data_IF_692984535237
#
_entry.id   IF_692984535237
#
_cell.length_a   1.000
_cell.length_b   1.000
_cell.length_c   1.000
_cell.angle_alpha   90.00
_cell.angle_beta   90.00
_cell.angle_gamma   90.00
#
_symmetry.space_group_name_H-M   'P 1'
#
loop_
_entity.id
_entity.type
_entity.pdbx_description
1 polymer ?
#
# COMPACT_ATOMS: atom_id res chain seq x y z
N UNK A 1 22.55 -0.80 27.53
CA UNK A 1 22.09 -0.57 25.67
C UNK A 1 21.19 -1.72 25.29
N UNK A 2 20.27 -1.33 25.05
CA UNK A 2 19.05 -2.37 24.55
C UNK A 2 19.49 -2.68 23.50
N UNK A 3 19.07 -3.87 22.78
CA UNK A 3 19.03 -4.19 20.84
C UNK A 3 18.44 -3.06 20.35
N UNK A 4 17.71 -2.13 20.54
CA UNK A 4 16.82 -0.90 20.33
C UNK A 4 18.18 -0.31 19.71
N UNK A 5 19.48 0.14 20.41
CA UNK A 5 19.72 1.18 19.88
C UNK A 5 20.71 0.01 18.84
N UNK A 6 20.95 -0.23 18.81
CA UNK A 6 21.90 -1.04 18.14
C UNK A 6 21.21 -1.14 16.70
N UNK A 7 20.23 -1.70 15.79
CA UNK A 7 19.10 -1.42 14.71
C UNK A 7 19.37 -0.50 14.00
N UNK A 8 18.56 1.06 14.88
CA UNK A 8 18.70 2.52 14.39
C UNK A 8 20.00 2.98 14.41
N UNK A 9 21.17 2.86 14.94
CA UNK A 9 22.52 3.25 14.66
C UNK A 9 22.95 2.80 13.57
N UNK A 10 23.03 1.31 13.66
CA UNK A 10 23.85 0.93 12.40
C UNK A 10 22.93 0.92 11.03
N UNK A 11 21.68 1.25 10.79
CA UNK A 11 20.89 1.31 9.49
C UNK A 11 21.39 3.00 9.27
N UNK A 12 21.51 3.64 10.12
CA UNK A 12 22.01 5.26 9.93
C UNK A 12 23.30 5.22 9.66
N UNK A 13 24.21 4.41 10.30
CA UNK A 13 25.18 4.40 9.95
C UNK A 13 26.07 3.82 8.73
N UNK A 14 25.43 2.75 8.48
CA UNK A 14 25.27 2.34 6.97
C UNK A 14 24.85 3.03 5.96
N UNK A 15 23.37 3.76 5.84
CA UNK A 15 23.03 4.43 5.33
C UNK A 15 24.25 6.08 4.79
N UNK A 16 24.77 6.51 6.19
CA UNK A 16 25.15 7.68 5.97
C UNK A 16 26.78 7.37 5.47
N UNK A 17 27.38 5.85 5.82
CA UNK A 17 28.39 5.86 5.44
C UNK A 17 28.86 5.36 3.85
N UNK A 18 28.00 5.09 3.07
CA UNK A 18 27.53 4.76 1.81
C UNK A 18 26.92 5.98 0.92
N UNK A 19 27.13 7.38 1.93
CA UNK A 19 25.96 8.18 1.55
C UNK A 19 24.87 8.17 0.88
N UNK A 20 23.85 7.19 1.17
CA UNK A 20 23.01 7.11 0.93
C UNK A 20 21.42 8.42 0.86
N UNK A 21 20.83 8.80 -0.07
CA UNK A 21 19.97 9.64 0.31
C UNK A 21 18.48 8.93 -0.02
N UNK A 22 18.43 8.05 -1.39
CA UNK A 22 17.54 7.38 -1.43
C UNK A 22 17.38 6.16 -1.15
N UNK A 23 16.52 5.14 -0.32
CA UNK A 23 15.86 3.99 0.10
C UNK A 23 15.18 3.79 0.39
N UNK A 24 14.51 2.78 0.31
CA UNK A 24 13.59 1.87 0.94
C UNK A 24 14.34 0.54 1.97
N UNK A 25 13.83 1.29 3.45
CA UNK A 25 13.93 0.44 4.54
C UNK A 25 12.86 -0.36 5.04
N UNK A 26 13.34 -1.74 4.37
CA UNK A 26 11.92 -3.05 5.19
C UNK A 26 12.51 -3.48 6.65
N UNK A 27 11.78 -3.33 7.25
CA UNK A 27 11.78 -4.70 8.87
C UNK A 27 11.00 -5.43 8.80
N UNK A 28 11.67 -6.68 8.83
CA UNK A 28 10.81 -7.84 9.15
C UNK A 28 10.45 -8.29 10.63
N UNK A 29 9.67 -9.08 10.90
CA UNK A 29 9.91 -9.67 12.44
C UNK A 29 10.85 -11.70 12.14
N UNK A 30 11.74 -11.32 12.45
CA UNK A 30 12.38 -12.44 12.49
C UNK A 30 12.47 -13.80 14.10
N UNK A 31 12.18 -14.87 13.78
CA UNK A 31 12.34 -15.67 15.24
C UNK A 31 13.65 -15.60 15.51
N UNK A 32 14.64 -15.62 15.09
CA UNK A 32 15.97 -15.88 15.83
C UNK A 32 17.07 -15.18 16.15
N UNK A 33 16.57 -13.74 15.38
CA UNK A 33 17.33 -12.75 15.95
C UNK A 33 16.44 -11.20 16.38
N UNK A 34 14.71 -11.32 16.26
CA UNK A 34 14.01 -10.21 16.65
C UNK A 34 13.38 -9.75 15.37
N UNK A 35 14.49 -9.40 14.79
CA UNK A 35 14.00 -8.61 13.79
C UNK A 35 14.83 -8.77 12.82
N UNK A 36 14.74 -9.16 11.14
CA UNK A 36 15.40 -9.02 9.99
C UNK A 36 15.49 -7.46 9.61
N UNK A 37 16.69 -6.91 8.96
CA UNK A 37 16.54 -5.26 8.25
C UNK A 37 16.32 -5.27 6.76
N UNK A 38 16.64 -5.13 5.40
CA UNK A 38 16.50 -5.20 3.84
C UNK A 38 16.56 -3.41 4.21
N UNK A 39 17.30 -3.28 2.93
CA UNK A 39 17.54 -2.13 2.30
C UNK A 39 17.99 -2.18 0.86
N UNK A 40 16.92 -1.45 0.52
CA UNK A 40 17.01 -1.39 -1.62
C UNK A 40 17.33 0.30 -1.71
N UNK A 41 18.32 0.24 -2.54
CA UNK A 41 18.95 1.11 -3.01
C UNK A 41 19.69 1.29 -4.64
N UNK A 42 19.48 2.51 -5.32
CA UNK A 42 19.92 2.61 -6.79
C UNK A 42 19.21 2.33 -7.68
N UNK A 43 18.02 2.01 -7.54
CA UNK A 43 17.00 2.04 -8.03
C UNK A 43 16.47 3.26 -8.53
N UNK A 44 16.15 4.11 -9.70
CA UNK A 44 15.69 5.18 -10.21
C UNK A 44 14.03 5.53 -9.88
N UNK A 45 13.12 6.13 -9.05
CA UNK A 45 12.06 6.30 -8.74
C UNK A 45 11.57 7.27 -8.90
N UNK A 46 10.03 7.85 -9.35
CA UNK A 46 9.28 9.14 -9.20
C UNK A 46 9.29 9.80 -8.19
N UNK A 47 9.25 9.85 -6.49
CA UNK A 47 8.73 10.63 -5.73
C UNK A 47 10.01 11.18 -5.21
N UNK A 48 9.56 12.24 -3.82
CA UNK A 48 7.87 12.35 -3.38
C UNK A 48 7.66 13.43 -5.32
N UNK A 49 6.16 13.35 -4.84
CA UNK A 49 4.99 13.83 -5.78
C UNK A 49 5.06 15.08 -5.16
N UNK A 50 5.31 16.13 -5.81
CA UNK A 50 4.63 17.89 -5.61
C UNK A 50 3.38 17.78 -5.10
N UNK A 51 2.69 18.11 -4.30
CA UNK A 51 1.63 18.42 -3.18
C UNK A 51 1.99 19.98 -2.94
N UNK A 52 0.45 20.36 -3.05
CA UNK A 52 -0.07 21.88 -2.72
C UNK A 52 0.10 22.04 -1.10
N UNK A 53 0.04 21.28 -0.40
CA UNK A 53 -0.16 21.05 1.49
C UNK A 53 0.38 19.45 1.68
N UNK A 54 1.07 19.34 2.17
CA UNK A 54 1.49 17.97 3.41
C UNK A 54 0.17 17.39 4.09
N UNK A 55 -0.28 15.92 3.46
CA UNK A 55 -1.08 15.59 4.45
C UNK A 55 -1.11 14.90 5.84
N UNK A 56 -0.04 15.08 5.83
CA UNK A 56 0.52 14.75 7.37
C UNK A 56 0.68 15.77 8.71
N UNK A 57 0.70 16.89 8.23
CA UNK A 57 1.08 17.60 8.61
C UNK A 57 -0.84 18.37 9.63
N UNK A 58 -1.01 18.15 10.38
CA UNK A 58 -2.38 18.40 11.10
C UNK A 58 -2.43 19.47 11.92
N UNK A 59 -1.12 20.99 12.07
CA UNK A 59 -1.12 21.77 12.94
C UNK A 59 -0.74 22.65 12.04
N UNK A 60 -0.74 23.27 11.07
CA UNK A 60 -0.40 24.57 10.56
C UNK A 60 -1.84 25.60 11.13
N UNK A 61 -1.41 27.01 10.81
CA UNK A 61 -2.56 27.60 10.46
C UNK A 61 -3.74 27.78 9.92
N UNK A 62 -4.02 26.25 9.30
CA UNK A 62 -5.29 26.30 8.29
C UNK A 62 -5.48 24.69 8.83
N UNK A 63 -6.29 25.03 10.38
CA UNK A 63 -7.07 24.16 10.94
C UNK A 63 -7.65 22.83 10.61
N UNK A 64 -7.72 23.02 8.91
CA UNK A 64 -8.04 21.84 8.27
C UNK A 64 -6.94 21.36 7.15
N UNK A 65 -6.47 20.44 7.10
CA UNK A 65 -5.95 19.64 5.75
C UNK A 65 -6.85 19.58 4.98
N UNK A 66 -7.40 20.53 3.35
CA UNK A 66 -8.45 20.28 2.48
C UNK A 66 -8.33 19.17 1.61
N UNK A 67 -7.61 18.09 1.75
CA UNK A 67 -6.93 16.89 1.02
C UNK A 67 -8.19 16.06 1.10
N UNK A 68 -8.75 15.42 0.58
CA UNK A 68 -9.56 14.29 0.72
C UNK A 68 -8.84 12.58 0.36
N UNK A 69 -8.71 12.17 1.28
CA UNK A 69 -8.36 10.99 1.33
C UNK A 69 -8.63 10.02 0.46
N UNK A 70 -8.13 9.25 -0.06
CA UNK A 70 -8.13 8.40 -1.42
C UNK A 70 -8.34 8.92 -2.41
N UNK A 71 -8.61 10.18 -2.86
CA UNK A 71 -9.09 10.89 -4.55
C UNK A 71 -7.99 11.22 -5.05
N UNK A 72 -6.74 10.65 -5.12
CA UNK A 72 -5.23 11.35 -5.53
C UNK A 72 -4.90 11.77 -7.34
N UNK A 73 -5.85 10.59 -7.82
CA UNK A 73 -6.06 10.21 -9.68
C UNK A 73 -7.04 10.97 -10.30
N UNK A 74 -8.17 11.88 -9.33
CA UNK A 74 -9.33 12.12 -9.77
C UNK A 74 -8.88 13.31 -9.98
N UNK A 75 -9.34 14.27 -11.29
CA UNK A 75 -9.46 15.86 -11.58
C UNK A 75 -10.41 16.03 -10.22
N UNK A 76 -10.42 16.93 -9.51
CA UNK A 76 -11.16 17.68 -8.44
C UNK A 76 -12.60 18.16 -8.68
N UNK A 77 -12.48 18.33 -9.73
CA UNK A 77 -13.90 19.04 -10.48
C UNK A 77 -14.92 17.42 -10.64
N UNK A 78 -14.77 16.53 -10.57
CA UNK A 78 -15.19 15.43 -10.90
C UNK A 78 -16.02 14.66 -9.67
N UNK A 79 -15.28 14.89 -8.42
CA UNK A 79 -15.81 14.18 -7.18
C UNK A 79 -15.63 14.68 -5.61
N UNK A 80 -16.14 15.08 -4.75
CA UNK A 80 -16.24 15.43 -3.22
C UNK A 80 -16.86 12.98 -3.23
N UNK A 81 -15.81 12.44 -3.43
CA UNK A 81 -16.41 10.99 -3.19
C UNK A 81 -16.47 10.41 -1.62
N UNK A 82 -15.04 11.47 -0.63
CA UNK A 82 -15.13 10.97 0.64
C UNK A 82 -15.62 11.86 1.38
N UNK A 83 -15.28 13.21 1.46
CA UNK A 83 -15.22 13.87 2.24
C UNK A 83 -14.67 14.23 3.64
N UNK A 84 -13.39 12.97 3.70
CA UNK A 84 -13.01 12.24 4.46
C UNK A 84 -11.71 13.02 4.04
N UNK A 85 -11.00 13.63 5.36
CA UNK A 85 -9.46 14.04 5.51
C UNK A 85 -8.69 13.13 6.02
N UNK A 86 -7.31 13.40 6.04
CA UNK A 86 -6.29 12.49 6.86
C UNK A 86 -6.60 13.35 8.54
N UNK A 87 -7.17 13.83 8.60
CA UNK A 87 -7.50 14.35 10.13
C UNK A 87 -8.49 13.28 10.66
N UNK A 88 -9.09 12.55 9.75
CA UNK A 88 -10.53 11.49 9.99
C UNK A 88 -9.53 10.35 10.54
N UNK A 89 -8.09 10.02 9.99
CA UNK A 89 -7.73 8.75 9.71
C UNK A 89 -6.76 8.71 10.70
N UNK A 90 -6.87 9.88 11.46
CA UNK A 90 -6.04 9.84 12.88
C UNK A 90 -6.54 9.15 13.83
N UNK A 91 -5.85 8.31 14.44
CA UNK A 91 -6.25 7.39 15.35
C UNK A 91 -5.72 7.78 17.00
N UNK A 92 -4.39 8.89 17.00
CA UNK A 92 -3.73 8.65 18.16
C UNK A 92 -2.88 9.85 17.78
N UNK A 93 -1.78 10.35 19.17
CA UNK A 93 -0.47 11.06 19.05
C UNK A 93 0.55 9.87 20.21
N UNK A 94 1.29 10.48 20.03
CA UNK A 94 2.69 10.53 21.05
C UNK A 94 2.14 11.54 22.25
N UNK A 95 1.90 11.07 23.99
CA UNK A 95 2.35 11.80 24.57
C UNK A 95 2.67 13.43 24.94
N UNK A 96 3.63 13.66 23.87
CA UNK A 96 4.32 15.11 23.68
C UNK A 96 3.96 16.01 22.32
N UNK A 97 2.57 15.41 21.50
CA UNK A 97 2.27 15.74 20.66
C UNK A 97 3.33 15.61 19.14
N UNK A 98 4.53 14.88 19.61
CA UNK A 98 6.07 14.75 18.31
C UNK A 98 5.55 13.79 17.05
N UNK A 99 4.33 13.08 17.39
CA UNK A 99 4.26 12.03 16.26
C UNK A 99 2.49 11.65 16.40
N UNK A 100 2.52 11.80 15.27
CA UNK A 100 1.23 11.06 14.75
C UNK A 100 0.81 9.82 14.14
N UNK A 101 -0.28 9.11 14.58
CA UNK A 101 -0.45 7.56 14.34
C UNK A 101 -2.13 7.90 13.32
N UNK A 102 -2.11 7.35 12.03
CA UNK A 102 -2.75 7.53 11.46
C UNK A 102 -3.08 5.99 10.89
N UNK A 103 -4.30 5.60 10.16
CA UNK A 103 -4.80 4.16 9.38
C UNK A 103 -4.87 4.90 8.26
N UNK A 104 -4.15 3.81 7.12
CA UNK A 104 -4.06 4.62 6.09
C UNK A 104 -5.41 4.90 5.00
N UNK A 105 -5.24 6.15 4.11
CA UNK A 105 -6.02 6.36 3.79
C UNK A 105 -6.33 6.11 2.25
N UNK A 106 -5.83 4.53 2.12
CA UNK A 106 -6.83 3.63 1.26
C UNK A 106 -7.82 2.67 1.71
N UNK A 107 -7.23 2.78 3.08
CA UNK A 107 -8.11 1.11 4.06
C UNK A 107 -6.93 0.01 3.58
N UNK A 108 -5.95 0.28 3.38
CA UNK A 108 -4.60 -1.13 3.59
C UNK A 108 -4.75 -1.23 4.74
N UNK A 109 -4.44 -2.87 4.98
CA UNK A 109 -4.52 -3.21 6.44
C UNK A 109 -3.24 -2.92 7.21
N UNK A 110 -2.93 -1.43 7.20
CA UNK A 110 -1.69 -1.06 7.41
C UNK A 110 -1.59 0.72 8.47
N UNK A 111 -0.67 1.01 9.53
CA UNK A 111 -0.87 1.89 10.21
C UNK A 111 0.35 2.92 9.77
N UNK A 112 0.27 3.96 10.09
CA UNK A 112 0.92 5.29 9.88
C UNK A 112 1.80 5.90 11.07
N UNK A 113 2.70 5.74 11.34
CA UNK A 113 3.61 6.85 12.25
C UNK A 113 3.92 8.00 11.48
N UNK A 114 3.74 9.14 11.44
CA UNK A 114 4.84 10.35 11.08
C UNK A 114 5.04 11.27 12.27
N UNK A 115 6.17 11.80 11.80
CA UNK A 115 6.21 13.48 12.41
C UNK A 115 4.95 14.11 12.76
N UNK A 116 4.46 14.95 13.85
CA UNK A 116 3.76 16.64 13.65
C UNK A 116 3.95 17.35 13.01
N UNK A 117 5.46 17.39 13.28
CA UNK A 117 6.22 19.24 12.15
C UNK A 117 6.50 18.05 10.95
N UNK A 118 6.80 19.00 9.71
CA UNK A 118 7.20 18.80 8.49
C UNK A 118 8.45 18.34 8.65
N UNK A 119 8.86 16.83 8.42
CA UNK A 119 9.88 16.41 8.41
C UNK A 119 10.21 15.36 7.38
N UNK A 120 11.02 15.56 6.27
CA UNK A 120 11.63 14.97 5.24
C UNK A 120 11.69 13.66 5.53
N UNK A 121 13.44 13.59 6.26
CA UNK A 121 14.24 12.70 6.46
C UNK A 121 14.46 12.09 7.75
N UNK A 122 14.84 10.92 7.83
CA UNK A 122 15.01 10.69 9.46
C UNK A 122 16.40 11.02 9.86
N UNK A 123 17.61 11.86 9.05
CA UNK A 123 18.35 12.52 9.19
C UNK A 123 18.48 13.54 9.71
N UNK A 124 17.22 14.16 10.08
CA UNK A 124 16.14 16.04 10.12
C UNK A 124 15.97 15.29 11.84
N UNK A 125 15.89 14.49 12.26
CA UNK A 125 15.14 14.22 13.39
C UNK A 125 15.65 13.95 14.37
N UNK A 126 17.23 13.87 14.32
CA UNK A 126 18.74 14.02 14.99
C UNK A 126 18.68 12.53 15.94
N UNK A 127 19.34 12.19 16.76
CA UNK A 127 19.30 10.72 17.57
C UNK A 127 18.12 11.03 18.49
N UNK A 128 17.49 11.82 19.16
CA UNK A 128 16.63 11.68 20.25
C UNK A 128 15.37 11.47 19.45
N UNK A 129 15.18 12.56 18.40
CA UNK A 129 13.84 12.10 17.82
C UNK A 129 13.67 11.11 16.94
N UNK A 130 14.56 10.45 16.37
CA UNK A 130 14.51 9.14 15.91
C UNK A 130 14.67 7.81 16.67
N UNK A 131 15.18 8.20 18.40
CA UNK A 131 14.50 7.15 19.06
C UNK A 131 13.32 7.32 19.59
N UNK A 132 12.67 8.30 19.61
CA UNK A 132 11.48 8.41 20.02
C UNK A 132 10.31 8.12 18.53
N UNK A 133 10.82 8.39 17.55
CA UNK A 133 10.32 7.99 16.22
C UNK A 133 9.98 6.08 16.46
N UNK A 134 10.86 5.34 16.40
CA UNK A 134 10.84 4.17 16.91
C UNK A 134 10.29 4.02 17.95
N UNK A 135 10.02 4.22 18.96
CA UNK A 135 9.33 4.11 20.39
C UNK A 135 7.82 4.59 19.97
N UNK A 136 7.30 5.32 18.91
CA UNK A 136 6.21 5.66 18.36
C UNK A 136 5.72 4.59 17.20
N UNK A 137 6.48 3.89 16.76
CA UNK A 137 6.17 3.16 15.65
C UNK A 137 5.69 1.68 16.54
N UNK A 138 6.64 1.50 17.75
CA UNK A 138 6.20 0.28 18.80
C UNK A 138 5.26 0.53 19.59
N UNK A 139 4.96 1.94 20.01
CA UNK A 139 3.53 2.71 20.84
C UNK A 139 2.19 1.92 20.16
N UNK A 140 2.47 2.76 18.11
CA UNK A 140 1.20 2.22 17.52
C UNK A 140 0.98 0.24 17.52
N UNK A 141 2.43 -0.39 17.24
CA UNK A 141 1.80 -1.90 17.48
C UNK A 141 1.69 -2.46 18.42
N UNK A 142 2.12 -2.14 19.61
CA UNK A 142 1.21 -2.11 21.24
C UNK A 142 -0.10 -1.93 20.88
N UNK A 143 -0.74 -0.76 20.52
CA UNK A 143 -2.20 -0.45 20.72
C UNK A 143 -2.83 -1.44 19.96
N UNK A 144 -2.79 -1.36 18.43
CA UNK A 144 -3.25 -2.72 18.01
C UNK A 144 -3.56 -4.15 18.90
N UNK A 145 -1.95 -4.53 18.90
CA UNK A 145 -1.82 -5.76 19.80
C UNK A 145 -1.76 -7.20 19.00
N UNK A 146 -1.66 -6.49 17.97
CA UNK A 146 -1.21 -8.10 16.51
C UNK A 146 -0.16 -7.82 16.29
N UNK A 147 0.33 -9.01 15.48
CA UNK A 147 1.73 -9.50 14.74
C UNK A 147 1.79 -8.61 13.74
N UNK A 148 2.74 -7.71 13.55
CA UNK A 148 2.97 -6.94 12.23
C UNK A 148 3.73 -8.13 11.17
N UNK A 149 3.36 -7.44 9.68
CA UNK A 149 4.31 -8.31 9.29
C UNK A 149 5.31 -7.61 8.59
N UNK A 150 5.36 -6.69 8.21
CA UNK A 150 6.78 -5.60 7.91
C UNK A 150 6.59 -4.28 8.36
N UNK A 151 7.46 -3.45 8.86
CA UNK A 151 7.70 -1.95 8.80
C UNK A 151 8.41 -1.57 7.75
N UNK A 152 7.83 -0.11 6.98
CA UNK A 152 8.86 0.27 5.82
C UNK A 152 8.65 1.18 6.02
N UNK A 153 10.08 2.24 5.50
CA UNK A 153 10.21 3.53 5.36
C UNK A 153 11.22 3.76 3.88
N UNK A 154 10.09 4.88 3.61
CA UNK A 154 11.00 5.34 2.23
C UNK A 154 11.55 6.67 2.26
N UNK A 155 12.80 6.83 2.01
CA UNK A 155 13.86 7.50 1.77
C UNK A 155 13.58 8.58 0.79
N UNK A 156 13.75 9.80 0.21
CA UNK A 156 14.05 10.74 -0.95
C UNK A 156 13.28 10.09 -2.15
N UNK A 157 13.88 9.60 -3.68
CA UNK A 157 12.69 8.85 -4.21
C UNK A 157 11.74 8.03 -4.14
N UNK A 158 11.95 7.24 -3.46
CA UNK A 158 11.09 5.63 -3.07
C UNK A 158 10.57 6.37 -2.30
N UNK A 159 9.60 7.34 -1.69
CA UNK A 159 8.40 7.91 -1.16
C UNK A 159 7.73 8.39 -2.05
N UNK A 160 6.29 8.37 -1.71
CA UNK A 160 5.48 9.10 -2.64
C UNK A 160 5.07 10.24 -2.26
N UNK A 161 5.14 10.20 -0.68
CA UNK A 161 5.07 11.56 -0.04
C UNK A 161 6.49 12.64 0.78
N UNK A 162 6.26 13.70 0.54
CA UNK A 162 7.64 14.57 1.13
C UNK A 162 8.02 14.06 2.42
N UNK A 163 6.60 14.24 3.43
CA UNK A 163 7.01 13.64 5.06
C UNK A 163 7.33 12.59 5.12
N UNK A 164 8.11 12.51 5.55
CA UNK A 164 8.90 10.89 6.69
C UNK A 164 7.32 10.62 7.31
N UNK A 165 7.55 8.84 6.98
CA UNK A 165 6.28 8.48 7.74
C UNK A 165 7.32 6.67 7.45
N UNK A 166 6.82 6.09 8.60
CA UNK A 166 6.52 4.31 8.70
C UNK A 166 5.51 3.94 8.95
N UNK A 167 5.18 2.83 7.92
CA UNK A 167 4.04 2.09 7.25
C UNK A 167 4.10 0.98 8.21
N UNK A 168 3.43 0.43 8.84
CA UNK A 168 3.45 -1.02 9.85
C UNK A 168 2.29 -1.70 8.97
N UNK A 169 2.95 -2.60 8.13
CA UNK A 169 1.57 -3.72 8.11
C UNK A 169 1.03 -5.15 8.93
N UNK A 170 -0.13 -5.43 8.79
CA UNK A 170 -0.50 -6.34 9.31
C UNK A 170 -1.21 -7.35 8.52
N UNK A 171 -1.47 -8.46 9.03
CA UNK A 171 -2.48 -9.09 8.67
C UNK A 171 -4.07 -8.64 8.58
N UNK A 172 -4.74 -8.75 7.62
CA UNK A 172 -5.86 -8.41 7.30
C UNK A 172 -7.28 -8.54 8.13
N UNK A 173 -7.09 -9.73 8.57
CA UNK A 173 -8.25 -10.28 9.52
C UNK A 173 -7.92 -9.86 10.72
N UNK A 174 -6.73 -10.12 11.29
CA UNK A 174 -6.23 -9.75 12.33
C UNK A 174 -6.65 -8.02 12.78
N UNK A 175 -5.87 -6.92 11.71
CA UNK A 175 -5.86 -5.50 11.74
C UNK A 175 -7.86 -5.15 11.41
N UNK A 176 -9.02 -5.73 10.60
CA UNK A 176 -9.62 -5.55 10.80
C UNK A 176 -10.69 -5.39 12.02
N UNK A 177 -10.55 -6.61 13.51
CA UNK A 177 -10.55 -7.41 14.06
C UNK A 177 -10.08 -6.47 14.85
N UNK A 178 -8.96 -6.06 15.14
CA UNK A 178 -8.32 -5.15 16.16
C UNK A 178 -8.99 -3.72 16.07
N UNK A 179 -9.34 -3.09 14.86
CA UNK A 179 -10.18 -2.31 14.42
C UNK A 179 -11.43 -1.92 15.26
N UNK A 180 -12.40 -2.95 14.99
CA UNK A 180 -13.71 -3.38 15.59
C UNK A 180 -13.68 -3.17 17.31
N UNK A 181 -12.27 -3.94 17.42
CA UNK A 181 -12.31 -4.19 18.93
C UNK A 181 -11.71 -2.68 20.31
N UNK A 182 -10.76 -2.32 19.65
CA UNK A 182 -9.50 -1.40 19.96
C UNK A 182 -10.04 0.12 19.50
N UNK A 183 -10.05 0.48 18.23
CA UNK A 183 -11.05 1.54 17.26
C UNK A 183 -12.07 1.67 16.96
N UNK A 184 -13.09 1.27 17.58
CA UNK A 184 -14.55 1.41 17.33
C UNK A 184 -14.83 2.27 16.65
N UNK A 185 -14.87 3.42 16.86
CA UNK A 185 -14.81 4.90 16.70
C UNK A 185 -14.17 5.04 15.08
N UNK A 186 -13.25 4.53 15.17
CA UNK A 186 -12.21 4.53 14.02
C UNK A 186 -12.67 3.53 12.57
N UNK A 187 -13.33 2.07 13.10
CA UNK A 187 -14.10 1.25 12.06
C UNK A 187 -14.65 1.66 11.15
N UNK A 188 -15.72 2.72 11.34
CA UNK A 188 -16.52 3.33 10.39
C UNK A 188 -15.87 3.84 9.19
N UNK A 189 -15.07 4.61 9.60
CA UNK A 189 -14.26 5.67 8.68
C UNK A 189 -13.62 4.34 8.12
N UNK A 190 -12.42 3.78 8.18
CA UNK A 190 -12.30 2.27 7.43
C UNK A 190 -13.35 2.00 6.59
N UNK A 191 -14.49 1.48 7.32
CA UNK A 191 -15.07 0.85 6.22
C UNK A 191 -15.51 2.47 4.68
N UNK A 192 -15.55 3.07 5.29
CA UNK A 192 -16.34 3.78 4.06
C UNK A 192 -14.88 4.37 3.38
N UNK A 193 -13.54 4.16 3.90
CA UNK A 193 -12.29 4.25 2.97
C UNK A 193 -12.36 2.76 2.02
N UNK A 194 -12.81 1.90 2.66
CA UNK A 194 -12.50 0.78 2.12
C UNK A 194 -13.35 0.56 0.54
N UNK A 195 -14.70 1.04 1.15
CA UNK A 195 -15.80 1.46 -0.30
C UNK A 195 -15.41 2.01 -1.35
N UNK A 196 -14.45 2.98 -0.66
CA UNK A 196 -14.38 4.29 -1.52
C UNK A 196 -13.26 3.46 -2.33
N UNK A 197 -11.90 3.05 -1.57
CA UNK A 197 -11.01 2.58 -2.41
C UNK A 197 -11.21 1.26 -3.55
N UNK A 198 -12.31 0.35 -3.28
CA UNK A 198 -13.29 -0.18 -4.23
C UNK A 198 -13.54 0.58 -5.48
N UNK A 199 -14.21 1.40 -5.36
CA UNK A 199 -15.02 2.64 -6.36
C UNK A 199 -13.74 2.99 -7.29
N UNK A 200 -12.81 3.37 -6.50
CA UNK A 200 -11.67 4.13 -7.13
C UNK A 200 -11.08 3.78 -8.23
N UNK A 201 -10.87 2.09 -7.50
CA UNK A 201 -9.58 1.66 -8.12
C UNK A 201 -10.15 1.07 -9.44
N UNK A 202 -11.74 0.94 -10.22
CA UNK A 202 -11.67 0.86 -11.18
C UNK A 202 -11.48 1.53 -12.24
N UNK A 203 -10.31 1.27 -13.30
CA UNK A 203 -10.23 2.04 -14.74
C UNK A 203 -11.57 1.66 -15.68
N UNK A 204 -11.37 3.30 -16.25
CA UNK A 204 -12.70 3.11 -17.37
C UNK A 204 -12.03 2.46 -18.39
N UNK A 205 -13.21 1.83 -18.74
CA UNK A 205 -12.66 1.22 -20.02
C UNK A 205 -12.84 1.60 -21.29
N UNK A 206 -12.43 2.89 -21.56
CA UNK A 206 -11.69 3.64 -22.41
C UNK A 206 -10.14 3.46 -21.99
N UNK A 207 -9.80 3.78 -21.42
CA UNK A 207 -8.20 4.02 -20.80
C UNK A 207 -7.63 3.01 -20.72
N UNK A 208 -8.66 1.84 -20.46
CA UNK A 208 -7.96 -0.07 -20.54
C UNK A 208 -7.87 0.32 -21.85
N UNK A 209 -8.53 0.50 -22.96
CA UNK A 209 -8.54 -0.23 -24.12
C UNK A 209 -7.35 0.63 -24.86
N UNK A 210 -6.92 1.91 -24.80
CA UNK A 210 -6.16 2.53 -25.12
C UNK A 210 -4.80 1.94 -24.46
N UNK A 211 -4.63 1.48 -23.33
CA UNK A 211 -3.48 0.97 -22.93
C UNK A 211 -3.11 -0.60 -23.48
N UNK A 212 -3.90 -1.36 -24.62
CA UNK A 212 -3.47 -1.98 -24.96
C UNK A 212 -2.37 -2.39 -25.26
N UNK A 213 -1.50 -3.58 -25.21
CA UNK A 213 -0.18 -3.63 -26.00
C UNK A 213 0.06 -3.85 -27.08
N UNK A 214 0.58 -3.44 -28.56
CA UNK A 214 1.20 -3.32 -29.81
C UNK A 214 1.21 -5.20 -30.07
N UNK A 215 2.18 -5.44 -29.82
CA UNK A 215 2.27 -6.68 -29.66
C UNK A 215 0.85 -8.00 -29.55
N UNK A 216 0.25 -7.58 -28.61
CA UNK A 216 -1.04 -8.17 -28.31
C UNK A 216 -1.90 -8.30 -29.73
N UNK A 217 -2.05 -6.73 -30.42
CA UNK A 217 -3.38 -6.53 -30.84
C UNK A 217 -2.43 -7.42 -32.23
N UNK A 218 -1.26 -7.31 -32.95
CA UNK A 218 -0.41 -8.18 -34.00
C UNK A 218 -0.79 -9.46 -33.66
N UNK A 219 -1.16 -10.23 -32.73
CA UNK A 219 -1.30 -11.25 -32.40
C UNK A 219 -2.55 -12.03 -32.31
N UNK A 220 -3.24 -10.78 -32.24
CA UNK A 220 -4.98 -10.99 -31.95
C UNK A 220 -5.60 -11.62 -30.17
N UNK A 221 -4.16 -12.08 -29.42
CA UNK A 221 -4.80 -12.87 -28.17
C UNK A 221 -4.79 -11.74 -26.87
N UNK A 222 -5.80 -11.28 -26.36
CA UNK A 222 -5.79 -10.76 -25.39
C UNK A 222 -5.07 -11.62 -24.17
N UNK A 223 -4.46 -11.03 -23.28
CA UNK A 223 -3.95 -11.06 -22.07
C UNK A 223 -3.49 -10.10 -20.95
N UNK A 224 -3.98 -10.66 -19.63
CA UNK A 224 -4.30 -10.31 -18.70
C UNK A 224 -2.95 -10.55 -17.79
N UNK A 225 -2.71 -9.35 -16.94
CA UNK A 225 -1.54 -9.69 -15.83
C UNK A 225 -2.89 -9.89 -14.27
N UNK A 226 -3.11 -10.64 -13.58
CA UNK A 226 -3.68 -10.38 -12.47
C UNK A 226 -2.83 -10.75 -11.32
N UNK A 227 -2.81 -10.20 -10.50
CA UNK A 227 -1.70 -10.33 -9.18
C UNK A 227 -2.79 -10.20 -7.74
N UNK A 228 -2.40 -10.41 -6.58
CA UNK A 228 -3.34 -10.49 -5.32
C UNK A 228 -3.98 -11.95 -5.02
N UNK A 229 -3.47 -13.32 -5.76
CA UNK A 229 -4.27 -14.32 -6.22
C UNK A 229 -3.90 -15.17 -4.66
N UNK A 230 -4.72 -15.56 -3.79
CA UNK A 230 -4.48 -16.35 -2.64
C UNK A 230 -3.32 -17.39 -3.37
N UNK A 231 -2.30 -17.97 -2.03
CA UNK A 231 -1.65 -18.97 -2.44
C UNK A 231 -1.83 -20.32 -2.81
N UNK A 232 -2.90 -20.26 -1.40
CA UNK A 232 -3.97 -21.90 -1.99
C UNK A 232 -4.51 -22.50 -3.49
N UNK A 233 -4.55 -21.12 -3.84
CA UNK A 233 -5.50 -20.86 -5.53
C UNK A 233 -4.33 -22.02 -6.56
N UNK A 234 -5.19 -22.72 -7.11
CA UNK A 234 -4.26 -23.25 -8.47
C UNK A 234 -4.96 -22.19 -10.09
N UNK A 235 -4.41 -22.27 -10.86
CA UNK A 235 -5.09 -21.85 -12.15
C UNK A 235 -6.44 -22.05 -12.79
N UNK A 236 -6.62 -23.59 -12.29
CA UNK A 236 -7.95 -23.91 -12.34
C UNK A 236 -9.27 -23.02 -12.02
N UNK A 237 -8.45 -22.79 -10.27
CA UNK A 237 -9.59 -22.63 -9.21
C UNK A 237 -9.87 -20.40 -9.86
N UNK A 238 -8.57 -19.84 -10.52
CA UNK A 238 -8.64 -18.73 -11.41
C UNK A 238 -9.59 -18.70 -12.29
N UNK A 239 -9.27 -19.70 -13.41
CA UNK A 239 -10.40 -20.18 -14.58
C UNK A 239 -11.39 -20.23 -13.76
N UNK A 240 -12.33 -20.83 -13.10
CA UNK A 240 -13.61 -21.05 -12.16
C UNK A 240 -14.05 -20.01 -11.81
N UNK A 241 -13.16 -19.15 -11.48
CA UNK A 241 -13.61 -17.93 -10.69
C UNK A 241 -14.05 -16.75 -11.93
N UNK A 242 -12.94 -16.81 -12.58
CA UNK A 242 -13.49 -15.70 -14.05
C UNK A 242 -14.68 -16.20 -15.11
N UNK A 243 -14.88 -17.86 -15.29
CA UNK A 243 -16.34 -17.91 -15.81
C UNK A 243 -17.17 -17.90 -14.76
N UNK A 244 -17.43 -17.50 -13.29
CA UNK A 244 -18.64 -17.26 -12.59
C UNK A 244 -18.54 -16.04 -12.64
N UNK A 245 -17.83 -14.76 -13.00
CA UNK A 245 -18.19 -13.64 -12.87
C UNK A 245 -18.27 -13.18 -14.70
N UNK A 246 -18.51 -14.02 -15.64
CA UNK A 246 -18.84 -14.01 -16.61
C UNK A 246 -17.68 -13.93 -17.72
N UNK A 247 -16.77 -14.37 -17.44
CA UNK A 247 -15.78 -14.32 -18.54
C UNK A 247 -15.34 -16.06 -19.00
N UNK A 248 -16.58 -16.28 -19.59
CA UNK A 248 -15.71 -18.05 -19.91
C UNK A 248 -15.10 -18.15 -20.66
N UNK A 249 -14.36 -19.53 -20.87
CA UNK A 249 -13.16 -19.65 -21.66
C UNK A 249 -12.08 -18.76 -21.76
N UNK A 250 -11.57 -18.91 -20.32
CA UNK A 250 -10.35 -17.90 -19.91
C UNK A 250 -9.43 -18.68 -19.86
N UNK A 251 -8.00 -19.14 -19.90
CA UNK A 251 -7.01 -19.68 -19.04
C UNK A 251 -6.18 -19.30 -18.23
N UNK A 252 -5.84 -19.49 -16.83
CA UNK A 252 -5.05 -18.98 -16.49
C UNK A 252 -3.83 -19.93 -15.98
N UNK A 253 -2.94 -19.00 -16.30
CA UNK A 253 -1.29 -19.60 -15.62
C UNK A 253 -0.69 -18.84 -14.96
N UNK A 254 -0.75 -20.31 -13.33
CA UNK A 254 0.04 -19.06 -12.38
C UNK A 254 1.76 -19.42 -12.64
N UNK A 255 1.66 -17.57 -12.69
CA UNK A 255 3.63 -17.76 -12.46
C UNK A 255 4.42 -17.61 -11.18
N UNK A 256 5.85 -18.47 -11.64
CA UNK A 256 6.24 -18.83 -10.83
C UNK A 256 6.43 -17.91 -9.64
N UNK A 257 6.52 -17.98 -8.39
CA UNK A 257 6.52 -16.67 -7.43
C UNK A 257 8.09 -16.26 -7.32
N UNK A 258 8.14 -15.01 -7.31
CA UNK A 258 9.80 -14.43 -6.97
C UNK A 258 9.83 -15.08 -5.29
N UNK A 259 10.92 -16.23 -5.54
CA UNK A 259 10.80 -16.80 -3.78
C UNK A 259 10.72 -15.61 -2.38
N UNK A 260 11.30 -14.54 -2.62
CA UNK A 260 10.88 -13.36 -1.89
C UNK A 260 9.24 -12.50 -1.97
N UNK A 261 8.39 -12.54 -2.23
CA UNK A 261 6.90 -12.02 -2.38
C UNK A 261 6.12 -12.89 -1.36
N UNK A 262 6.32 -12.89 -0.15
CA UNK A 262 5.34 -13.36 1.11
C UNK A 262 4.08 -12.83 0.66
N UNK A 263 2.95 -13.30 0.19
CA UNK A 263 1.60 -12.68 0.32
C UNK A 263 0.94 -13.87 -0.67
N UNK A 264 1.10 -13.23 -1.83
CA UNK A 264 0.14 -13.50 -3.07
C UNK A 264 0.55 -14.03 -4.35
N UNK A 265 -0.11 -15.18 -5.22
CA UNK A 265 0.37 -15.30 -6.44
C UNK A 265 0.41 -14.08 -7.27
N UNK A 266 0.73 -14.86 -8.94
CA UNK A 266 0.00 -13.94 -9.90
C UNK A 266 -0.32 -14.65 -10.95
N UNK A 267 -0.75 -14.72 -11.77
CA UNK A 267 -1.25 -15.11 -13.10
C UNK A 267 -0.95 -14.48 -14.54
N UNK A 268 -0.89 -15.20 -15.38
CA UNK A 268 -1.81 -14.32 -16.61
C UNK A 268 -2.61 -15.11 -16.80
N UNK A 269 -3.65 -14.74 -17.64
CA UNK A 269 -5.03 -14.76 -17.78
C UNK A 269 -5.42 -14.25 -19.51
N UNK A 270 -5.24 -15.59 -20.38
CA UNK A 270 -5.78 -15.36 -21.71
C UNK A 270 -7.08 -15.77 -22.14
N UNK A 271 -7.43 -14.73 -22.51
CA UNK A 271 -9.02 -14.55 -23.14
C UNK A 271 -8.81 -15.43 -25.03
N UNK A 272 -9.81 -15.71 -25.50
CA UNK A 272 -10.11 -16.36 -26.87
C UNK A 272 -9.59 -14.75 -27.75
N UNK A 273 -9.64 -15.64 -28.85
CA UNK A 273 -9.18 -14.78 -30.07
C UNK A 273 -9.63 -13.82 -30.40
N UNK A 274 -9.19 -12.44 -30.65
CA UNK A 274 -10.40 -11.29 -30.54
C UNK A 274 -10.98 -10.67 -29.54
N UNK A 275 -11.18 -11.58 -28.30
CA UNK A 275 -12.00 -10.95 -27.22
C UNK A 275 -11.10 -9.71 -26.39
N UNK A 276 -10.99 -9.01 -27.34
CA UNK A 276 -10.45 -7.70 -26.49
C UNK A 276 -11.36 -6.69 -25.61
N UNK A 277 -12.29 -6.34 -25.72
CA UNK A 277 -13.08 -5.70 -25.37
C UNK A 277 -13.96 -6.55 -24.43
N UNK A 278 -14.17 -7.79 -24.36
CA UNK A 278 -14.39 -8.74 -22.85
C UNK A 278 -12.98 -8.76 -22.11
N UNK A 279 -11.71 -9.17 -22.50
CA UNK A 279 -10.48 -8.69 -21.69
C UNK A 279 -10.73 -7.38 -20.93
N UNK A 280 -11.09 -6.27 -21.51
CA UNK A 280 -11.22 -4.66 -20.80
C UNK A 280 -11.84 -5.12 -19.69
N UNK A 281 -13.53 -5.72 -20.25
CA UNK A 281 -14.48 -5.33 -18.88
C UNK A 281 -14.12 -6.53 -17.37
N UNK A 282 -12.84 -6.99 -18.28
CA UNK A 282 -12.31 -7.94 -17.27
C UNK A 282 -11.73 -7.26 -16.46
N UNK A 283 -10.88 -6.51 -16.54
CA UNK A 283 -10.08 -5.34 -16.17
C UNK A 283 -10.76 -4.77 -15.10
N UNK A 284 -11.76 -3.66 -15.76
CA UNK A 284 -12.67 -2.86 -15.24
C UNK A 284 -13.34 -3.69 -13.92
N UNK A 285 -14.03 -4.58 -13.94
CA UNK A 285 -14.49 -5.31 -13.12
C UNK A 285 -14.12 -6.35 -11.81
N UNK A 286 -12.90 -6.73 -12.25
CA UNK A 286 -12.09 -7.39 -11.39
C UNK A 286 -10.95 -6.28 -10.09
N UNK A 287 -10.73 -5.09 -11.07
CA UNK A 287 -9.50 -4.66 -10.94
C UNK A 287 -10.03 -4.14 -9.42
N UNK A 288 -9.23 -4.26 -8.51
CA UNK A 288 -9.30 -3.67 -6.85
C UNK A 288 -10.11 -4.76 -6.03
N UNK A 289 -11.13 -6.12 -6.96
CA UNK A 289 -12.16 -6.59 -5.99
C UNK A 289 -11.07 -7.29 -4.92
N UNK A 290 -11.74 -7.67 -4.17
CA UNK A 290 -11.36 -8.91 -3.20
C UNK A 290 -11.98 -10.33 -3.15
N UNK A 291 -11.63 -11.03 -4.12
CA UNK A 291 -12.46 -12.31 -4.39
C UNK A 291 -11.74 -13.36 -3.50
N UNK A 292 -12.79 -14.61 -3.70
CA UNK A 292 -12.12 -15.80 -3.27
C UNK A 292 -11.88 -15.60 -1.36
N UNK A 293 -12.80 -15.25 -0.75
CA UNK A 293 -12.98 -14.81 0.68
C UNK A 293 -11.74 -14.01 1.24
N UNK A 294 -10.66 -13.74 0.17
CA UNK A 294 -9.30 -13.10 0.19
C UNK A 294 -9.75 -12.08 0.80
N UNK A 295 -8.60 -11.60 1.79
CA UNK A 295 -8.12 -9.88 1.96
C UNK A 295 -7.77 -9.15 1.16
N UNK A 296 -6.48 -9.75 0.32
CA UNK A 296 -5.97 -8.95 -0.79
C UNK A 296 -6.68 -8.50 -1.85
N UNK A 297 -6.80 -7.38 -2.61
CA UNK A 297 -7.56 -6.79 -3.56
C UNK A 297 -6.61 -7.62 -4.76
N UNK A 298 -7.41 -7.35 -6.20
CA UNK A 298 -6.96 -7.86 -7.12
C UNK A 298 -6.54 -6.77 -7.81
N UNK A 299 -4.78 -7.38 -8.19
CA UNK A 299 -4.48 -6.29 -9.28
C UNK A 299 -4.57 -6.82 -10.87
N UNK A 300 -5.37 -6.06 -11.63
CA UNK A 300 -5.52 -6.55 -13.04
C UNK A 300 -5.39 -5.94 -13.93
N UNK A 301 -4.00 -5.99 -14.79
CA UNK A 301 -3.70 -5.46 -16.04
C UNK A 301 -3.63 -5.68 -17.38
N UNK A 302 -3.71 -4.92 -18.38
CA UNK A 302 -2.91 -5.94 -19.56
C UNK A 302 -1.28 -6.17 -19.14
N UNK A 303 -1.04 -7.56 -19.72
CA UNK A 303 0.08 -7.91 -19.61
C UNK A 303 1.31 -7.44 -20.40
N UNK A 304 2.59 -7.34 -19.86
CA UNK A 304 3.61 -6.75 -20.41
C UNK A 304 5.05 -7.53 -20.85
N UNK A 305 4.62 -8.66 -20.71
CA UNK A 305 5.91 -9.35 -21.04
C UNK A 305 6.38 -9.52 -22.38
#
# INVERSE_FOLDING_TARGET
>A
MRAKELLVDRVQAFAAGEGLKDFHLEIFPDPSSGFQVTLKFGEHREGPFDYERCLSCLGGESASCPIEVGVWKKKTEEVTLSRLTNADTLVGQTDEGKFNWFIDGKARPMAVVCPAKHIETLTELGPEGLVSFWQSVAGLIRKFHIPFHNIIVNQGEYRNLPHLHAKIWFGEDEFQSAMRERLPEKYPIWEQLDALNEKMSKPEMEEVMKEIPERMRQKGVPKLFMGGIPRALSADDVSAYLEKNGFPSTKAFILPGKKHQMGALSATVEFPQGEFETAGRAICALAGAKPFGGSQRLFVKWARF
#
